data_IF_908346871589
#
_entry.id   IF_908346871589
#
_cell.length_a   1.000
_cell.length_b   1.000
_cell.length_c   1.000
_cell.angle_alpha   90.00
_cell.angle_beta   90.00
_cell.angle_gamma   90.00
#
_symmetry.space_group_name_H-M   'P 1'
#
loop_
_entity.id
_entity.type
_entity.pdbx_description
1 polymer ?
#
# COMPACT_ATOMS: atom_id res chain seq x y z
N UNK A 1 10.67 -4.95 20.70
CA UNK A 1 11.58 -5.92 19.81
C UNK A 1 10.17 -5.88 18.75
N UNK A 2 10.32 -5.33 17.53
CA UNK A 2 9.64 -5.44 16.51
C UNK A 2 10.50 -4.92 15.26
N UNK A 3 10.95 -6.45 14.73
CA UNK A 3 11.86 -5.83 13.87
C UNK A 3 12.53 -7.22 12.71
N UNK A 4 11.85 -6.92 11.73
CA UNK A 4 11.86 -8.07 11.00
C UNK A 4 10.47 -8.79 10.06
N UNK A 5 10.21 -7.97 9.18
CA UNK A 5 8.86 -8.64 7.87
C UNK A 5 9.20 -8.01 6.93
N UNK A 6 10.87 -7.62 6.37
CA UNK A 6 10.89 -7.58 4.95
C UNK A 6 11.51 -8.60 4.06
N UNK A 7 11.39 -9.23 3.04
CA UNK A 7 11.27 -9.71 2.07
C UNK A 7 10.69 -11.20 1.95
N UNK A 8 10.18 -11.42 0.98
CA UNK A 8 10.10 -12.14 -0.12
C UNK A 8 9.10 -12.24 -1.39
N UNK A 9 9.31 -10.97 -2.22
CA UNK A 9 8.27 -11.23 -3.33
C UNK A 9 8.89 -10.39 -4.72
N UNK A 10 10.35 -10.74 -4.96
CA UNK A 10 10.58 -10.79 -6.13
C UNK A 10 11.76 -11.66 -6.47
N UNK A 11 10.97 -12.51 -7.32
CA UNK A 11 11.36 -13.16 -8.50
C UNK A 11 10.91 -14.43 -9.16
N UNK A 12 10.45 -14.45 -10.30
CA UNK A 12 10.49 -15.18 -11.59
C UNK A 12 8.81 -15.67 -12.06
N UNK A 13 9.13 -14.55 -13.46
CA UNK A 13 8.07 -15.01 -14.15
C UNK A 13 8.53 -14.39 -15.93
N UNK A 14 10.00 -14.70 -16.25
CA UNK A 14 10.24 -14.15 -17.57
C UNK A 14 11.73 -15.31 -17.72
N UNK A 15 11.49 -16.48 -18.98
CA UNK A 15 11.11 -16.30 -20.58
C UNK A 15 11.33 -17.51 -20.71
N UNK A 16 10.18 -17.98 -21.82
CA UNK A 16 10.21 -18.86 -22.96
C UNK A 16 9.12 -18.24 -24.43
N UNK A 17 9.86 -17.58 -24.97
CA UNK A 17 9.31 -17.07 -25.96
C UNK A 17 9.17 -18.27 -27.63
N UNK A 18 7.63 -17.39 -28.12
CA UNK A 18 7.89 -18.05 -29.73
C UNK A 18 6.64 -17.39 -29.99
N UNK A 19 6.99 -16.56 -31.30
CA UNK A 19 6.12 -16.15 -32.27
C UNK A 19 4.99 -15.80 -32.70
N UNK A 20 5.27 -14.03 -32.71
CA UNK A 20 4.06 -13.32 -33.82
C UNK A 20 4.70 -11.84 -33.86
N UNK A 21 5.02 -11.35 -35.06
CA UNK A 21 4.96 -10.09 -35.56
C UNK A 21 3.78 -9.11 -35.51
N UNK A 22 3.93 -8.78 -34.06
CA UNK A 22 2.36 -7.27 -34.31
C UNK A 22 3.06 -6.05 -34.49
N UNK A 23 2.91 -5.47 -35.06
CA UNK A 23 3.27 -4.28 -35.79
C UNK A 23 2.98 -3.10 -34.67
N UNK A 24 4.27 -2.79 -34.09
CA UNK A 24 4.54 -1.83 -32.57
C UNK A 24 3.62 -1.05 -33.53
N UNK A 25 2.33 -0.50 -32.25
CA UNK A 25 1.91 0.74 -32.12
C UNK A 25 3.04 1.94 -31.38
N UNK A 26 2.91 2.78 -31.98
CA UNK A 26 3.69 3.99 -31.49
C UNK A 26 3.90 4.52 -30.42
N UNK A 27 5.48 4.06 -29.57
CA UNK A 27 5.29 4.26 -28.21
C UNK A 27 4.50 5.72 -27.89
N UNK A 28 3.43 5.46 -27.42
CA UNK A 28 2.85 6.80 -26.64
C UNK A 28 3.79 6.93 -25.65
N UNK A 29 4.29 7.78 -25.29
CA UNK A 29 5.45 8.75 -24.32
C UNK A 29 4.59 8.13 -23.09
N UNK A 30 5.10 7.47 -22.30
CA UNK A 30 4.28 7.73 -20.80
C UNK A 30 4.17 8.99 -20.26
N UNK A 31 2.44 8.74 -20.40
CA UNK A 31 2.03 9.67 -19.45
C UNK A 31 2.12 9.42 -18.51
N UNK A 32 2.47 10.56 -17.55
CA UNK A 32 2.76 9.99 -15.83
C UNK A 32 1.89 9.29 -15.35
N UNK A 33 1.84 8.36 -14.93
CA UNK A 33 0.60 7.25 -14.61
C UNK A 33 0.16 8.15 -12.85
N UNK A 34 -1.18 8.73 -13.27
CA UNK A 34 -1.74 9.82 -12.23
C UNK A 34 -1.66 8.16 -11.30
N UNK A 35 -1.06 7.77 -10.35
CA UNK A 35 -0.55 7.80 -9.18
C UNK A 35 -2.30 7.15 -8.73
N UNK A 36 -2.45 5.61 -8.58
CA UNK A 36 -4.26 5.84 -7.98
C UNK A 36 -4.03 5.77 -6.93
N UNK A 37 -5.19 5.81 -6.19
CA UNK A 37 -5.68 6.38 -5.05
C UNK A 37 -4.90 5.22 -3.57
N UNK A 38 -5.22 4.38 -3.95
CA UNK A 38 -4.66 3.52 -2.75
C UNK A 38 -3.15 3.15 -3.57
N UNK A 39 -2.37 3.23 -4.03
CA UNK A 39 -1.30 3.43 -4.09
C UNK A 39 -0.24 4.76 -3.42
N UNK A 40 -1.08 5.94 -3.77
CA UNK A 40 -0.85 6.99 -2.90
C UNK A 40 -1.04 6.74 -1.36
N UNK A 41 -2.31 6.07 -1.03
CA UNK A 41 -2.50 5.98 0.39
C UNK A 41 -2.06 4.79 0.78
N UNK A 42 -1.26 3.42 0.12
CA UNK A 42 -0.11 2.77 0.72
C UNK A 42 1.39 3.07 0.93
N UNK A 43 1.97 4.25 0.19
CA UNK A 43 2.99 5.10 -0.01
C UNK A 43 3.07 5.83 1.02
N UNK A 44 2.14 6.60 1.09
CA UNK A 44 1.79 7.70 1.78
C UNK A 44 2.17 6.91 3.93
N UNK A 45 1.51 6.09 3.82
CA UNK A 45 1.28 5.20 5.34
C UNK A 45 2.36 4.10 5.47
N UNK A 46 3.39 3.80 5.06
CA UNK A 46 4.33 3.28 4.90
C UNK A 46 5.23 4.37 5.19
N UNK A 47 5.40 5.49 4.00
CA UNK A 47 5.98 6.24 4.47
C UNK A 47 6.39 6.82 6.03
N UNK A 48 5.33 7.15 6.73
CA UNK A 48 4.70 7.61 7.91
C UNK A 48 5.22 6.40 8.97
N UNK A 49 4.94 5.17 8.68
CA UNK A 49 5.78 4.27 9.41
C UNK A 49 7.11 4.23 9.54
N UNK A 50 7.49 4.53 8.85
CA UNK A 50 9.17 4.73 8.33
C UNK A 50 10.07 6.05 8.56
N UNK A 51 9.11 7.00 9.53
CA UNK A 51 9.54 8.62 9.12
C UNK A 51 10.11 9.10 8.14
N UNK A 52 9.47 8.56 7.07
CA UNK A 52 10.52 9.46 5.61
C UNK A 52 9.56 10.70 5.50
N UNK A 53 9.87 11.53 5.75
CA UNK A 53 9.26 12.99 5.47
C UNK A 53 9.09 13.47 4.09
N UNK A 54 10.37 13.31 3.20
CA UNK A 54 10.48 12.67 1.89
C UNK A 54 9.41 12.43 1.03
N UNK A 55 9.19 11.41 1.56
CA UNK A 55 8.15 9.97 1.07
C UNK A 55 6.71 10.60 1.17
N UNK A 56 6.85 11.15 2.35
CA UNK A 56 5.66 11.57 2.71
C UNK A 56 4.58 13.24 1.56
N UNK A 57 5.83 13.70 1.71
CA UNK A 57 5.25 14.91 0.82
C UNK A 57 5.37 14.36 -0.49
N UNK A 58 5.92 13.52 -1.22
CA UNK A 58 5.97 13.16 -2.49
C UNK A 58 4.45 12.52 -2.38
N UNK A 59 3.93 11.24 -1.53
CA UNK A 59 2.97 10.75 -1.92
C UNK A 59 1.67 11.42 -2.08
N UNK A 60 1.52 12.38 -0.86
CA UNK A 60 0.76 13.27 -0.75
C UNK A 60 0.09 14.35 -1.74
N UNK A 61 1.03 14.80 -2.63
CA UNK A 61 1.04 15.73 -3.58
C UNK A 61 0.65 14.56 -5.14
N UNK A 62 0.20 13.06 -5.06
CA UNK A 62 -0.25 12.12 -5.85
C UNK A 62 -1.96 12.40 -6.49
N UNK A 63 -2.84 12.71 -4.99
CA UNK A 63 -4.44 12.72 -4.79
C UNK A 63 -4.62 14.17 -4.09
N UNK A 64 -5.48 14.74 -4.39
CA UNK A 64 -6.49 15.00 -3.81
C UNK A 64 -6.31 14.93 -1.69
N UNK A 65 -6.60 15.74 -0.78
CA UNK A 65 -6.31 15.35 0.09
C UNK A 65 -7.40 14.28 0.87
N UNK A 66 -8.79 14.62 0.66
CA UNK A 66 -9.87 13.90 0.68
C UNK A 66 -9.42 12.91 0.47
N UNK A 67 -9.41 12.40 -1.21
CA UNK A 67 -8.86 11.21 -1.68
C UNK A 67 -7.68 10.42 -0.96
N UNK A 68 -6.91 11.25 -0.89
CA UNK A 68 -5.61 10.67 0.56
C UNK A 68 -6.56 9.99 1.87
N UNK A 69 -7.09 10.90 2.81
CA UNK A 69 -7.87 10.56 3.43
C UNK A 69 -9.11 9.55 3.23
N UNK A 70 -10.00 9.11 2.76
CA UNK A 70 -10.17 8.12 2.02
C UNK A 70 -9.40 6.88 2.24
N UNK A 71 -8.27 6.85 1.27
CA UNK A 71 -7.58 5.77 1.24
C UNK A 71 -6.76 5.15 2.29
N UNK A 72 -6.46 6.03 2.88
CA UNK A 72 -5.72 5.82 4.46
C UNK A 72 -6.84 5.27 5.47
N UNK A 73 -8.28 5.72 5.08
CA UNK A 73 -9.21 4.83 6.02
C UNK A 73 -8.97 3.35 5.73
N UNK A 74 -9.56 3.33 4.52
CA UNK A 74 -10.14 1.92 3.75
C UNK A 74 -8.53 0.95 4.04
N UNK A 75 -7.37 1.96 3.84
CA UNK A 75 -6.32 0.65 4.05
C UNK A 75 -6.40 0.32 5.81
N UNK A 76 -6.45 1.03 6.76
CA UNK A 76 -6.74 1.18 8.11
C UNK A 76 -7.73 -0.25 8.46
N UNK A 77 -8.75 0.30 8.23
CA UNK A 77 -10.32 -1.02 7.97
C UNK A 77 -9.78 -2.75 7.74
N UNK A 78 -8.89 -2.14 6.51
CA UNK A 78 -8.69 -3.95 6.22
C UNK A 78 -7.97 -4.28 6.61
N UNK A 79 -6.45 -3.24 7.02
CA UNK A 79 -5.53 -4.16 8.12
C UNK A 79 -6.01 -4.89 9.46
N UNK A 80 -6.90 -3.82 10.32
CA UNK A 80 -7.62 -4.21 11.53
C UNK A 80 -8.21 -5.73 10.91
N UNK A 81 -8.69 -5.54 10.00
CA UNK A 81 -10.00 -6.87 9.97
C UNK A 81 -8.78 -8.37 9.70
N UNK A 82 -7.78 -7.51 8.67
CA UNK A 82 -6.78 -9.12 8.29
C UNK A 82 -5.85 -9.25 9.60
N UNK A 83 -5.97 -8.76 10.38
CA UNK A 83 -4.88 -8.86 11.92
C UNK A 83 -5.63 -9.33 12.56
N UNK A 84 -7.11 -8.84 12.59
CA UNK A 84 -8.28 -9.77 13.96
C UNK A 84 -8.56 -11.46 13.29
N UNK A 85 -8.68 -11.17 12.03
CA UNK A 85 -8.33 -12.87 11.60
C UNK A 85 -6.96 -13.31 12.06
N UNK A 86 -5.76 -12.90 11.66
CA UNK A 86 -4.07 -14.05 12.15
C UNK A 86 -4.24 -14.19 13.60
N UNK A 87 -4.96 -13.47 14.40
CA UNK A 87 -5.60 -13.36 15.67
C UNK A 87 -6.36 -14.14 16.41
N UNK A 88 -7.81 -14.41 15.91
CA UNK A 88 -8.20 -14.90 16.15
C UNK A 88 -9.07 -14.35 17.19
N UNK A 89 -8.77 -12.58 17.22
CA UNK A 89 -9.50 -11.94 18.02
C UNK A 89 -10.66 -10.49 16.99
N UNK A 90 -11.40 -10.25 18.30
CA UNK A 90 -12.48 -8.92 17.38
C UNK A 90 -11.76 -7.68 16.67
N UNK A 91 -12.05 -7.56 15.70
CA UNK A 91 -11.75 -6.16 14.95
C UNK A 91 -11.46 -4.70 16.27
N UNK A 92 -12.80 -5.04 17.35
CA UNK A 92 -12.88 -3.93 18.20
C UNK A 92 -11.11 -3.81 19.25
N UNK A 93 -11.09 -5.24 19.62
CA UNK A 93 -10.25 -5.76 20.20
C UNK A 93 -8.50 -5.10 19.64
N UNK A 94 -8.40 -5.66 18.78
CA UNK A 94 -7.10 -5.34 17.83
C UNK A 94 -7.18 -3.76 17.94
N UNK A 95 -7.86 -3.05 17.28
CA UNK A 95 -8.13 -1.73 16.99
C UNK A 95 -7.45 -0.86 18.46
N UNK A 96 -8.41 -1.11 19.53
CA UNK A 96 -7.83 -0.65 21.09
C UNK A 96 -6.14 -1.25 21.63
N UNK A 97 -6.07 -2.59 20.65
CA UNK A 97 -4.36 -2.67 21.40
C UNK A 97 -3.82 -2.25 20.62
N UNK A 98 -3.66 -1.84 19.28
CA UNK A 98 -2.92 -1.06 18.34
C UNK A 98 -2.62 0.64 18.81
N UNK A 99 -3.67 0.98 19.68
CA UNK A 99 -4.00 2.28 19.62
C UNK A 99 -3.45 2.45 21.36
N UNK A 100 -3.31 1.33 22.00
CA UNK A 100 -3.01 1.53 23.66
C UNK A 100 -3.91 1.73 24.41
N UNK A 101 -5.16 1.46 24.18
CA UNK A 101 -6.65 1.78 24.64
C UNK A 101 -6.83 0.35 26.00
N UNK A 102 -7.37 0.76 27.19
CA UNK A 102 -7.49 -0.22 27.47
C UNK A 102 -8.53 -1.56 27.26
N UNK A 103 -8.83 -2.93 27.77
CA UNK A 103 -9.85 -3.58 27.09
C UNK A 103 -10.82 -2.78 27.46
N UNK A 104 -11.90 -3.06 26.98
CA UNK A 104 -13.69 -2.72 27.06
C UNK A 104 -14.29 -4.01 27.74
#
# INVERSE_FOLDING_TARGET
MFGRLREIWHRKATVAAEGAEVRRPAKRRPEKRTHNLFEAAAAYVSACAEDDQEQIDEAAAWVSPEALSFGVNELACRAVIALARERDESPRTVARTLLGLPAA
#
